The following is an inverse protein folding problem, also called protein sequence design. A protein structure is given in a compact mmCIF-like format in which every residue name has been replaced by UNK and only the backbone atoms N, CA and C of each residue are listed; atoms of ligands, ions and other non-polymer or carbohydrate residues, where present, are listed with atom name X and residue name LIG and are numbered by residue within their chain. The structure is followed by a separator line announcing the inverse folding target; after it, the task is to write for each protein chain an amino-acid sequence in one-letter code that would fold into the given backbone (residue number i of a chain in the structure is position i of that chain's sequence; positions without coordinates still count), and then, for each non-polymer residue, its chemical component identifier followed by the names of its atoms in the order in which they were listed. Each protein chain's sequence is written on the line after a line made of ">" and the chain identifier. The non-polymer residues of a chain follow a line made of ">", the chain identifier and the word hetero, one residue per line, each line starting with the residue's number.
data_IF_995174750449
#
_entry.id   IF_995174750449
#
_cell.length_a   1.000
_cell.length_b   1.000
_cell.length_c   1.000
_cell.angle_alpha   90.00
_cell.angle_beta   90.00
_cell.angle_gamma   90.00
#
_symmetry.space_group_name_H-M   'P 1'
#
loop_
_entity.id
_entity.type
_entity.pdbx_description
1 polymer ?
#
# COMPACT_ATOMS: atom_id res chain seq x y z
N UNK A 1 -9.69 -13.12 11.16
CA UNK A 1 -8.17 -12.81 10.70
C UNK A 1 -8.41 -13.06 8.86
N UNK A 2 -7.62 -11.88 8.88
CA UNK A 2 -7.76 -11.79 7.45
C UNK A 2 -5.90 -12.74 6.85
N UNK A 3 -5.77 -13.35 4.96
CA UNK A 3 -5.05 -13.56 5.29
C UNK A 3 -4.83 -13.46 3.65
N UNK A 4 -3.59 -13.02 3.06
CA UNK A 4 -3.07 -12.49 1.71
C UNK A 4 -3.86 -13.56 0.58
N UNK A 5 -4.44 -14.93 0.76
CA UNK A 5 -4.87 -15.17 -0.11
C UNK A 5 -3.58 -15.44 -1.50
N UNK A 6 -4.35 -15.01 -2.58
CA UNK A 6 -3.51 -14.61 -4.22
C UNK A 6 -3.21 -12.86 -4.17
N UNK A 7 -3.22 -12.76 -3.24
CA UNK A 7 -2.69 -11.51 -3.09
C UNK A 7 -0.72 -11.36 -3.20
N UNK A 8 -0.34 -10.20 -3.68
CA UNK A 8 1.03 -10.03 -3.74
C UNK A 8 1.64 -8.80 -4.12
N UNK A 9 0.63 -7.92 -3.83
CA UNK A 9 0.70 -6.44 -4.31
C UNK A 9 2.15 -5.68 -3.67
N UNK A 10 2.27 -6.25 -2.43
CA UNK A 10 3.00 -5.88 -1.74
C UNK A 10 4.47 -6.20 -2.09
N UNK A 11 4.90 -7.00 -2.46
CA UNK A 11 5.79 -7.78 -3.37
C UNK A 11 6.48 -7.01 -4.48
N UNK A 12 5.30 -6.42 -5.18
CA UNK A 12 5.52 -5.61 -6.25
C UNK A 12 5.89 -4.16 -5.75
N UNK A 13 5.23 -3.05 -5.21
CA UNK A 13 4.95 -1.82 -4.73
C UNK A 13 6.33 -1.44 -3.79
N UNK A 14 6.49 -2.05 -3.02
CA UNK A 14 7.57 -1.94 -1.89
C UNK A 14 8.68 -2.67 -2.61
N UNK A 15 9.96 -1.51 -2.04
CA UNK A 15 11.04 -1.54 -2.01
C UNK A 15 11.57 -3.24 -1.21
N UNK A 16 12.74 -3.68 -1.53
CA UNK A 16 13.43 -4.76 -0.30
C UNK A 16 15.02 -4.74 -0.55
N UNK A 17 15.61 -3.63 0.49
CA UNK A 17 17.06 -3.75 0.44
C UNK A 17 18.23 -5.12 0.47
N UNK A 18 17.74 -5.66 1.01
CA UNK A 18 18.13 -6.83 1.60
C UNK A 18 18.28 -8.13 0.05
N UNK A 19 17.46 -7.60 -0.85
CA UNK A 19 17.54 -8.43 -2.20
C UNK A 19 17.91 -7.78 -3.43
N UNK A 20 17.84 -6.72 -3.34
CA UNK A 20 18.08 -5.73 -4.54
C UNK A 20 16.89 -5.59 -5.26
N UNK A 21 16.35 -5.30 -4.53
CA UNK A 21 14.95 -5.33 -5.11
C UNK A 21 14.14 -3.54 -5.41
N UNK A 22 13.82 -3.09 -6.31
CA UNK A 22 13.53 -1.63 -6.57
C UNK A 22 11.97 -1.67 -5.96
N UNK A 23 11.77 -0.66 -5.47
CA UNK A 23 10.22 -0.30 -5.59
C UNK A 23 9.33 -0.60 -7.06
N UNK A 24 7.84 -0.64 -6.98
CA UNK A 24 7.67 -0.79 -8.29
C UNK A 24 7.50 -2.31 -9.18
N UNK A 25 8.23 -3.18 -8.64
CA UNK A 25 9.16 -4.39 -9.59
C UNK A 25 8.85 -5.36 -8.68
N UNK A 26 8.04 -6.38 -9.39
CA UNK A 26 7.73 -7.83 -8.81
C UNK A 26 9.02 -8.35 -8.26
N UNK A 27 8.85 -9.08 -7.27
CA UNK A 27 9.84 -9.42 -6.30
C UNK A 27 9.92 -11.15 -7.17
N UNK A 28 10.88 -11.63 -7.33
CA UNK A 28 11.78 -12.66 -8.13
C UNK A 28 11.25 -14.25 -6.94
N UNK A 29 10.89 -14.03 -6.06
CA UNK A 29 10.42 -15.04 -4.87
C UNK A 29 8.72 -15.03 -4.79
N UNK A 30 8.40 -13.64 -5.60
CA UNK A 30 6.63 -13.95 -5.47
C UNK A 30 6.34 -14.76 -6.89
N UNK A 31 5.12 -15.29 -6.97
CA UNK A 31 5.03 -16.46 -8.27
C UNK A 31 3.04 -16.41 -7.63
N UNK A 32 2.39 -15.64 -9.11
CA UNK A 32 1.14 -15.54 -8.71
C UNK A 32 0.04 -16.41 -8.32
N UNK A 33 0.45 -18.03 -8.06
CA UNK A 33 0.13 -19.04 -7.93
C UNK A 33 0.30 -19.84 -6.70
N UNK A 34 1.53 -19.24 -6.14
CA UNK A 34 2.44 -20.05 -4.97
C UNK A 34 2.95 -18.99 -3.78
N UNK A 35 2.46 -17.74 -4.24
CA UNK A 35 2.67 -16.93 -3.17
C UNK A 35 4.37 -16.21 -3.04
N UNK A 36 4.88 -16.35 -1.92
CA UNK A 36 6.47 -15.75 -1.48
C UNK A 36 7.14 -17.27 -1.39
N UNK A 37 7.91 -17.87 -2.06
CA UNK A 37 8.55 -18.60 -2.27
C UNK A 37 9.65 -18.86 -0.91
N UNK A 38 9.54 -17.99 -0.24
CA UNK A 38 10.72 -17.84 0.54
C UNK A 38 10.01 -17.01 1.66
N UNK A 39 8.23 -17.31 1.74
CA UNK A 39 8.16 -16.26 2.90
C UNK A 39 8.06 -16.60 4.81
N UNK A 40 8.96 -18.08 4.92
CA UNK A 40 9.69 -17.95 6.24
C UNK A 40 10.66 -17.44 6.36
N UNK A 41 11.38 -17.15 5.34
CA UNK A 41 12.66 -16.85 5.62
C UNK A 41 12.84 -15.39 4.93
N UNK A 42 11.89 -14.71 5.02
CA UNK A 42 11.81 -13.43 3.97
C UNK A 42 12.46 -12.21 5.02
N UNK A 43 12.97 -11.33 4.08
CA UNK A 43 13.98 -10.30 4.76
C UNK A 43 13.10 -9.54 5.74
N UNK A 44 13.93 -8.76 6.55
CA UNK A 44 13.39 -7.95 7.90
C UNK A 44 12.20 -6.87 7.46
N UNK A 45 13.03 -6.12 6.03
CA UNK A 45 11.56 -5.20 5.25
C UNK A 45 10.35 -5.43 5.06
N UNK A 46 10.61 -7.55 4.54
CA UNK A 46 9.36 -8.04 4.41
C UNK A 46 8.53 -8.32 5.61
N UNK A 47 8.89 -8.16 6.71
CA UNK A 47 8.75 -8.32 8.13
C UNK A 47 7.88 -7.57 8.93
N UNK A 48 8.66 -6.52 8.68
CA UNK A 48 7.87 -5.09 9.54
C UNK A 48 7.01 -4.30 8.67
N UNK A 49 7.28 -4.91 7.66
CA UNK A 49 5.96 -4.55 6.75
C UNK A 49 4.57 -4.85 6.77
N UNK A 50 3.32 -3.67 6.96
CA UNK A 50 2.40 -4.11 8.07
C UNK A 50 1.37 -3.45 6.59
N UNK A 51 0.38 -4.75 5.99
CA UNK A 51 -0.43 -4.27 5.23
C UNK A 51 -2.27 -4.16 5.80
N UNK A 52 -2.50 -2.77 5.87
CA UNK A 52 -3.75 -2.23 6.71
C UNK A 52 -4.85 -3.25 6.52
N UNK A 53 -4.64 -3.33 5.39
CA UNK A 53 -6.38 -4.24 5.12
C UNK A 53 -6.42 -6.05 5.96
N UNK A 54 -4.87 -6.06 5.86
CA UNK A 54 -4.29 -7.61 6.57
C UNK A 54 -4.66 -7.20 8.19
N UNK A 55 -4.87 -6.03 8.97
CA UNK A 55 -4.85 -5.81 10.59
C UNK A 55 -6.34 -5.12 10.35
N UNK A 56 -6.76 -4.43 9.84
CA UNK A 56 -7.89 -3.75 10.08
C UNK A 56 -9.66 -4.68 9.56
N UNK A 57 -10.25 -5.04 10.42
CA UNK A 57 -11.42 -5.70 10.48
C UNK A 57 -12.40 -5.10 9.87
N UNK A 58 -12.46 -3.59 10.26
CA UNK A 58 -13.33 -2.76 9.34
C UNK A 58 -13.00 -1.82 7.86
N UNK A 59 -11.75 -3.04 7.21
CA UNK A 59 -11.19 -2.56 6.13
C UNK A 59 -12.01 -3.71 4.88
N UNK A 60 -13.11 -3.80 4.67
CA UNK A 60 -13.60 -5.20 4.02
C UNK A 60 -12.72 -5.27 2.63
N UNK A 61 -13.32 -6.25 2.24
CA UNK A 61 -12.64 -7.11 0.71
C UNK A 61 -12.58 -6.06 -0.38
N UNK A 62 -13.25 -5.38 -0.51
CA UNK A 62 -12.85 -4.12 -1.89
C UNK A 62 -11.81 -3.43 -1.07
N UNK A 63 -11.31 -3.33 0.12
CA UNK A 63 -9.84 -2.84 0.29
C UNK A 63 -8.61 -3.55 -0.11
N UNK A 64 -9.03 -4.84 -0.52
CA UNK A 64 -8.20 -6.10 -0.48
C UNK A 64 -7.32 -5.79 -1.51
N UNK A 65 -5.29 -5.21 -1.82
CA UNK A 65 -5.10 -4.74 -2.81
C UNK A 65 -5.49 -5.48 -4.22
N UNK A 66 -5.54 -6.68 -4.33
CA UNK A 66 -6.04 -6.89 -5.07
C UNK A 66 -7.44 -6.40 -6.27
N UNK A 67 -8.28 -6.14 -5.40
CA UNK A 67 -9.54 -5.61 -5.56
C UNK A 67 -9.26 -3.88 -5.86
N UNK A 68 -8.42 -2.92 -4.68
CA UNK A 68 -8.23 -1.73 -5.00
C UNK A 68 -7.66 -1.18 -5.86
N UNK A 69 -6.15 -1.75 -6.07
CA UNK A 69 -5.66 -1.20 -6.77
C UNK A 69 -4.07 -1.04 -6.34
N UNK A 70 -4.23 -0.66 -5.23
CA UNK A 70 -3.03 0.36 -3.71
C UNK A 70 -3.07 -0.70 -2.76
N UNK A 71 -1.93 -0.55 -2.30
CA UNK A 71 -1.58 -0.82 -0.91
C UNK A 71 -1.77 0.03 0.19
N UNK A 72 -2.35 -0.10 1.38
CA UNK A 72 -2.69 0.82 2.66
C UNK A 72 -1.42 0.28 3.44
N UNK A 73 -0.47 1.24 4.11
CA UNK A 73 0.24 1.41 4.89
C UNK A 73 0.28 2.33 5.98
N UNK A 74 0.43 1.94 7.36
CA UNK A 74 1.14 3.32 8.14
C UNK A 74 2.69 3.79 8.65
N UNK A 75 3.03 4.89 8.56
CA UNK A 75 3.95 5.75 8.69
C UNK A 75 3.69 6.40 10.37
N UNK A 76 4.82 6.50 10.91
CA UNK A 76 5.05 7.72 12.11
C UNK A 76 4.10 7.55 12.96
N UNK A 77 3.53 5.84 13.87
CA UNK A 77 3.19 5.57 14.89
C UNK A 77 1.49 5.18 14.02
N UNK A 78 0.99 5.52 13.22
CA UNK A 78 -0.33 5.91 12.65
C UNK A 78 -0.54 7.25 12.37
N UNK A 79 -0.11 7.86 12.60
CA UNK A 79 -0.54 9.72 12.59
C UNK A 79 -0.35 9.74 10.60
N UNK A 80 0.46 9.28 9.80
CA UNK A 80 0.39 9.00 8.64
C UNK A 80 0.35 7.59 7.97
N UNK A 81 -1.06 7.76 7.00
CA UNK A 81 -1.54 7.16 6.03
C UNK A 81 -0.82 6.64 4.80
N UNK A 82 -0.22 5.67 4.11
CA UNK A 82 0.40 5.55 2.61
C UNK A 82 -0.48 4.85 1.50
N UNK A 83 -0.86 5.68 0.68
CA UNK A 83 -2.03 4.92 -0.37
C UNK A 83 -0.57 4.26 -1.54
N UNK A 84 -0.20 3.20 -1.51
CA UNK A 84 0.63 3.16 -2.29
C UNK A 84 0.14 2.20 -3.59
N UNK A 85 -0.27 3.31 -4.79
CA UNK A 85 -0.76 2.59 -5.97
C UNK A 85 -0.18 1.78 -6.84
N UNK A 86 -0.36 0.95 -7.74
CA UNK A 86 0.19 0.36 -8.73
C UNK A 86 0.12 1.45 -9.89
N UNK A 87 1.44 1.33 -10.36
CA UNK A 87 1.58 2.41 -12.00
C UNK A 87 0.69 1.83 -12.65
N UNK A 88 0.15 0.70 -12.72
CA UNK A 88 -0.74 0.19 -13.71
C UNK A 88 -2.06 0.38 -13.40
N UNK A 89 -2.55 1.32 -12.63
CA UNK A 89 -3.69 1.29 -11.73
C UNK A 89 -4.04 2.47 -11.09
N UNK A 90 -3.36 3.77 -11.52
CA UNK A 90 -2.83 4.78 -10.54
C UNK A 90 -4.43 5.60 -9.94
N UNK A 91 -5.45 5.54 -10.31
CA UNK A 91 -6.38 6.58 -10.61
C UNK A 91 -7.52 5.51 -9.84
N UNK A 92 -6.92 4.36 -9.46
CA UNK A 92 -8.05 3.53 -8.62
C UNK A 92 -7.99 3.73 -7.41
N UNK A 93 -7.96 5.09 -7.07
CA UNK A 93 -8.09 5.01 -4.93
C UNK A 93 -8.74 6.11 -5.29
N UNK A 94 -9.53 6.67 -6.48
CA UNK A 94 -10.19 7.89 -6.71
C UNK A 94 -11.57 7.05 -6.88
N UNK A 95 -12.04 5.90 -6.83
CA UNK A 95 -13.29 5.65 -6.93
C UNK A 95 -13.74 4.91 -5.62
N UNK A 96 -15.34 5.17 -5.44
CA UNK A 96 -15.79 5.27 -4.32
C UNK A 96 -15.89 3.45 -3.98
N UNK A 97 -15.61 3.05 -2.64
CA UNK A 97 -15.67 4.16 -1.61
C UNK A 97 -14.22 4.61 -1.18
N UNK A 98 -13.28 4.41 -2.42
CA UNK A 98 -12.35 4.62 -1.60
C UNK A 98 -11.37 6.53 -1.71
N UNK A 99 -12.21 6.85 -2.69
CA UNK A 99 -11.48 7.92 -2.46
C UNK A 99 -12.40 9.19 -1.10
N UNK A 100 -13.81 9.45 -1.51
CA UNK A 100 -14.65 9.19 -0.11
C UNK A 100 -13.97 9.14 1.51
N UNK A 101 -13.56 8.01 1.35
CA UNK A 101 -12.97 7.66 2.93
C UNK A 101 -11.27 8.76 2.93
N UNK A 102 -10.94 8.13 1.84
CA UNK A 102 -9.54 8.74 2.24
C UNK A 102 -9.63 9.91 2.71
N UNK A 103 -10.29 10.91 1.49
CA UNK A 103 -10.62 12.30 2.31
C UNK A 103 -10.74 12.06 3.30
N UNK A 104 -11.93 11.51 4.01
CA UNK A 104 -12.30 11.90 5.46
C UNK A 104 -11.16 12.01 6.50
N UNK A 105 -10.46 10.55 5.99
CA UNK A 105 -9.40 10.23 6.93
C UNK A 105 -8.20 11.61 6.94
N UNK A 106 -7.83 11.82 5.61
CA UNK A 106 -7.36 13.32 5.61
C UNK A 106 -7.63 14.51 6.46
N UNK A 107 -8.70 14.61 6.35
CA UNK A 107 -9.31 15.66 7.28
C UNK A 107 -9.55 15.46 8.66
N UNK A 108 -9.60 14.10 9.36
CA UNK A 108 -8.89 13.86 10.46
C UNK A 108 -7.73 14.67 11.16
N UNK A 109 -8.20 15.07 12.29
CA UNK A 109 -7.15 16.64 13.08
C UNK A 109 -5.81 14.92 13.54
N UNK A 110 -5.06 15.72 12.98
CA UNK A 110 -3.64 15.08 12.90
C UNK A 110 -3.30 13.75 12.09
N UNK A 111 -4.34 13.66 11.30
CA UNK A 111 -3.89 12.30 10.10
C UNK A 111 -3.29 13.13 8.92
N UNK A 112 -2.07 12.52 8.49
CA UNK A 112 -1.56 13.16 6.92
C UNK A 112 -2.08 11.74 6.27
N UNK A 113 -2.82 11.98 5.01
CA UNK A 113 -3.19 11.08 4.18
C UNK A 113 -2.17 11.32 3.01
N UNK A 114 -0.83 10.01 2.28
CA UNK A 114 -0.41 10.64 1.61
C UNK A 114 -0.66 9.25 0.13
N UNK A 115 -0.97 9.57 -1.33
CA UNK A 115 -0.92 8.81 -2.48
C UNK A 115 -0.20 9.16 -2.80
N UNK A 116 0.64 7.73 -3.51
CA UNK A 116 2.02 7.26 -3.99
C UNK A 116 1.56 6.32 -5.33
N UNK A 117 2.37 7.26 -6.90
CA UNK A 117 2.92 6.34 -7.89
C UNK A 117 4.13 6.62 -7.90
N UNK A 118 4.78 5.56 -7.51
CA UNK A 118 6.31 5.16 -7.35
C UNK A 118 6.95 6.37 -6.56
N UNK A 119 7.32 6.99 -7.07
CA UNK A 119 8.52 8.58 -6.53
C UNK A 119 7.25 9.95 -6.46
N UNK A 120 6.10 9.88 -7.62
CA UNK A 120 5.45 10.85 -7.74
C UNK A 120 3.93 10.69 -6.48
N UNK A 121 3.85 11.75 -5.71
CA UNK A 121 2.21 11.55 -4.87
C UNK A 121 1.48 12.90 -4.74
N UNK A 122 0.52 12.73 -3.99
CA UNK A 122 -0.16 13.45 -3.41
C UNK A 122 -0.50 13.57 -1.61
N UNK A 123 -0.71 14.53 -0.99
CA UNK A 123 -1.18 14.75 -0.30
C UNK A 123 -2.68 15.71 -0.15
N UNK A 124 -3.47 14.71 0.26
CA UNK A 124 -4.64 14.95 0.29
C UNK A 124 -4.85 15.92 1.43
N UNK A 125 -5.41 16.81 1.50
CA UNK A 125 -6.46 18.07 1.87
C UNK A 125 -7.34 18.69 1.74
N UNK A 126 -8.13 19.62 2.23
CA UNK A 126 -9.45 20.81 1.44
C UNK A 126 -8.29 21.22 -0.28
N UNK A 127 -7.06 21.03 -0.28
CA UNK A 127 -6.44 21.12 -1.80
C UNK A 127 -5.41 20.43 -1.29
N UNK A 128 -5.58 19.34 -2.55
CA UNK A 128 -4.45 18.58 -2.86
C UNK A 128 -2.71 19.00 -3.01
N UNK A 129 -1.95 18.68 -2.76
CA UNK A 129 -0.26 19.25 -2.52
C UNK A 129 0.15 18.22 -3.14
N UNK A 130 0.86 18.05 -4.13
CA UNK A 130 2.44 17.55 -5.25
C UNK A 130 3.44 16.96 -3.70
N UNK A 131 3.66 16.56 -3.82
CA UNK A 131 5.16 15.49 -2.71
C UNK A 131 5.34 14.85 -3.98
N UNK A 132 6.64 14.25 -3.44
CA UNK A 132 7.58 13.52 -4.33
C UNK A 132 8.73 12.72 -2.89
N UNK A 133 8.52 11.51 -3.02
CA UNK A 133 9.95 10.89 -1.97
C UNK A 133 11.05 11.01 -3.24
N UNK A 134 12.17 11.19 -1.94
CA UNK A 134 13.70 11.27 -2.08
C UNK A 134 14.22 9.85 -3.33
#
# INVERSE_FOLDING_TARGET
>A
MKSCGDCGLCCKLMGVTALDKPAGRWCRHFGKTTGCAIYADRPEDCRVFNCLWLLTDALDDRWKPTASGFVLHSEQNGHRLIVECDAARPHDWRREPYEGQLRRWAAAEGQEVLVFVGKRGLRLGATDTPVRRA
#
